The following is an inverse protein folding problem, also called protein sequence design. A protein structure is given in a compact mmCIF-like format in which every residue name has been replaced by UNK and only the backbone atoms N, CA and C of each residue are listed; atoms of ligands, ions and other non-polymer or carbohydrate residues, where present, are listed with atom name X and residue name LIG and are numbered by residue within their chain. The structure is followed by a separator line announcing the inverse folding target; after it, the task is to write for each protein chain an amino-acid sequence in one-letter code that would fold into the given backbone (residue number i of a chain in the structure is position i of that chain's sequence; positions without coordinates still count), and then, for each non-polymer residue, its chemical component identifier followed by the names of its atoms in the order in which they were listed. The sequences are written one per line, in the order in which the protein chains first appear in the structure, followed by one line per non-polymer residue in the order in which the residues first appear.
data_IF_080624685004
#
_entry.id   IF_080624685004
#
_cell.length_a   1.000
_cell.length_b   1.000
_cell.length_c   1.000
_cell.angle_alpha   90.00
_cell.angle_beta   90.00
_cell.angle_gamma   90.00
#
_symmetry.space_group_name_H-M   'P 1'
#
loop_
_entity.id
_entity.type
_entity.pdbx_description
1 polymer ?
#
# COMPACT_ATOMS: atom_id res chain seq x y z
N UNK A 1 -6.88 2.28 1.61
CA UNK A 1 -7.12 3.67 0.72
C UNK A 1 -7.79 2.97 -0.95
N UNK A 2 -8.27 3.57 -1.56
CA UNK A 2 -9.24 3.17 -2.99
C UNK A 2 -9.31 3.95 -3.87
N UNK A 3 -9.08 3.79 -5.17
CA UNK A 3 -9.06 4.34 -6.65
C UNK A 3 -10.36 4.71 -6.73
N UNK A 4 -11.00 6.10 -7.35
CA UNK A 4 -12.11 6.15 -8.19
C UNK A 4 -11.14 7.13 -9.38
N UNK A 5 -11.80 6.60 -10.86
CA UNK A 5 -11.53 7.81 -11.71
C UNK A 5 -10.35 9.35 -11.34
N UNK A 6 -9.35 8.38 -11.44
CA UNK A 6 -7.69 9.10 -11.31
C UNK A 6 -7.55 9.82 -10.26
N UNK A 7 -8.20 9.78 -8.93
CA UNK A 7 -8.13 9.96 -7.86
C UNK A 7 -7.94 9.07 -6.65
N UNK A 8 -7.61 8.94 -5.70
CA UNK A 8 -7.21 8.04 -4.65
C UNK A 8 -7.91 8.95 -3.03
N UNK A 9 -9.09 7.92 -2.72
CA UNK A 9 -9.69 8.31 -1.25
C UNK A 9 -9.49 7.38 -0.05
N UNK A 10 -9.64 7.52 0.72
CA UNK A 10 -10.13 7.15 1.95
C UNK A 10 -11.41 6.87 2.69
N UNK A 11 -12.02 5.66 3.51
CA UNK A 11 -13.44 6.04 3.91
C UNK A 11 -13.39 6.48 5.02
N UNK A 12 -14.63 7.51 5.86
CA UNK A 12 -14.07 8.42 7.32
C UNK A 12 -15.13 7.16 7.85
N UNK A 13 -15.58 7.31 9.16
CA UNK A 13 -16.83 7.32 10.03
C UNK A 13 -17.12 8.43 10.41
N UNK A 14 -18.59 8.07 10.03
CA UNK A 14 -19.54 9.45 9.72
C UNK A 14 -19.80 9.60 11.32
N UNK A 15 -19.51 8.85 11.85
CA UNK A 15 -20.55 9.07 13.47
C UNK A 15 -19.23 9.78 14.18
N UNK A 16 -18.35 8.89 14.32
CA UNK A 16 -16.78 9.90 14.89
C UNK A 16 -16.67 11.14 14.30
N UNK A 17 -17.07 11.13 13.12
CA UNK A 17 -16.41 12.78 12.23
C UNK A 17 -17.65 13.71 12.99
N UNK A 18 -19.06 12.92 12.46
CA UNK A 18 -20.15 13.65 13.26
C UNK A 18 -19.98 14.72 14.79
N UNK A 19 -19.52 13.84 15.86
CA UNK A 19 -19.23 13.88 17.09
C UNK A 19 -18.34 14.60 17.14
N UNK A 20 -17.40 14.56 16.94
CA UNK A 20 -15.83 15.62 16.99
C UNK A 20 -16.03 16.76 16.16
N UNK A 21 -16.72 17.27 15.49
CA UNK A 21 -17.49 18.27 14.55
C UNK A 21 -18.35 18.96 15.52
N UNK A 22 -19.68 18.29 16.34
CA UNK A 22 -20.33 19.07 17.27
C UNK A 22 -19.47 19.41 18.53
N UNK A 23 -18.53 18.29 18.99
CA UNK A 23 -17.39 18.85 20.29
C UNK A 23 -16.62 20.07 20.03
N UNK A 24 -16.42 20.19 18.39
CA UNK A 24 -15.81 21.46 18.14
C UNK A 24 -16.10 22.40 17.74
N UNK A 25 -17.60 22.61 18.06
CA UNK A 25 -18.71 23.30 17.33
C UNK A 25 -18.25 23.78 16.03
N UNK A 26 -17.80 22.97 15.35
CA UNK A 26 -17.13 23.75 13.95
C UNK A 26 -18.41 23.56 12.79
N UNK A 27 -18.42 24.65 11.97
CA UNK A 27 -19.61 24.59 11.02
C UNK A 27 -18.59 24.03 9.15
N UNK A 28 -19.61 23.37 8.57
CA UNK A 28 -18.97 23.00 7.40
C UNK A 28 -18.25 24.22 6.43
N UNK A 29 -18.63 25.31 7.29
CA UNK A 29 -17.97 26.32 6.22
C UNK A 29 -16.10 26.45 7.16
N UNK A 30 -16.45 26.69 8.30
CA UNK A 30 -14.94 26.49 8.87
C UNK A 30 -14.16 25.27 8.72
N UNK A 31 -14.91 24.31 8.63
CA UNK A 31 -13.81 22.92 8.44
C UNK A 31 -13.76 23.11 6.66
N UNK A 32 -14.25 23.81 5.79
CA UNK A 32 -13.57 23.84 4.74
C UNK A 32 -12.69 24.89 4.34
N UNK A 33 -12.52 25.64 4.96
CA UNK A 33 -11.34 27.14 5.22
C UNK A 33 -10.78 26.20 5.82
N UNK A 34 -10.78 25.66 7.01
CA UNK A 34 -9.14 25.16 7.78
C UNK A 34 -8.91 23.78 6.37
N UNK A 35 -9.42 23.07 6.02
CA UNK A 35 -9.24 21.98 5.02
C UNK A 35 -8.75 22.26 3.73
N UNK A 36 -8.97 23.83 3.27
CA UNK A 36 -8.91 24.54 1.96
C UNK A 36 -9.54 24.06 1.30
N UNK A 37 -10.96 23.52 1.35
CA UNK A 37 -11.57 22.70 0.02
C UNK A 37 -13.26 23.48 -0.40
N UNK A 38 -13.86 23.31 -1.30
CA UNK A 38 -15.06 24.11 -0.77
C UNK A 38 -16.00 23.31 0.31
N UNK A 39 -16.97 24.35 0.64
CA UNK A 39 -17.94 23.41 1.71
C UNK A 39 -19.30 22.48 0.89
N UNK A 40 -19.07 22.61 -0.41
CA UNK A 40 -19.63 20.99 -0.82
C UNK A 40 -18.71 19.81 -0.93
N UNK A 41 -17.79 20.12 -0.82
CA UNK A 41 -16.35 18.71 -0.64
C UNK A 41 -16.66 18.65 0.41
N UNK A 42 -16.61 19.08 1.83
CA UNK A 42 -17.14 18.92 3.01
C UNK A 42 -18.39 18.14 3.10
N UNK A 43 -19.08 18.96 2.72
CA UNK A 43 -20.31 17.92 2.75
C UNK A 43 -20.69 16.69 2.05
N UNK A 44 -19.77 16.43 1.00
CA UNK A 44 -19.61 15.02 0.69
C UNK A 44 -18.80 14.11 1.38
N UNK A 45 -18.14 14.68 2.05
CA UNK A 45 -16.95 14.17 2.99
C UNK A 45 -17.86 13.67 3.99
N UNK A 46 -18.98 13.88 4.59
CA UNK A 46 -20.00 13.70 5.41
C UNK A 46 -21.20 12.87 5.49
N UNK A 47 -21.46 12.78 3.95
CA UNK A 47 -22.56 12.30 3.29
C UNK A 47 -22.13 10.98 2.87
N UNK A 48 -20.93 11.02 1.66
CA UNK A 48 -20.57 10.34 1.09
C UNK A 48 -19.55 8.90 1.61
N UNK A 49 -19.13 10.02 3.06
CA UNK A 49 -18.07 9.02 4.28
C UNK A 49 -16.44 9.17 3.34
N UNK A 50 -16.22 9.86 2.14
CA UNK A 50 -15.02 9.71 1.63
C UNK A 50 -14.17 10.99 1.49
N UNK A 51 -12.99 10.81 1.56
CA UNK A 51 -11.82 12.15 1.14
C UNK A 51 -11.02 11.19 0.73
N UNK A 52 -10.57 12.68 -0.79
CA UNK A 52 -9.31 12.41 -0.98
C UNK A 52 -8.30 12.35 -0.23
N UNK A 53 -6.84 11.75 -0.68
CA UNK A 53 -6.02 11.67 -0.12
C UNK A 53 -5.07 12.79 0.55
N UNK A 54 -5.22 14.01 -0.50
CA UNK A 54 -4.59 15.40 -0.13
C UNK A 54 -5.28 15.66 0.65
N UNK A 55 -6.46 15.62 1.43
CA UNK A 55 -6.71 15.46 2.83
C UNK A 55 -6.89 15.11 3.82
N UNK A 56 -6.26 14.28 3.46
CA UNK A 56 -6.17 12.59 4.95
C UNK A 56 -5.30 13.24 5.99
N UNK A 57 -4.28 13.94 5.37
CA UNK A 57 -2.95 14.23 6.76
C UNK A 57 -3.75 15.31 7.68
N UNK A 58 -3.81 16.97 7.08
CA UNK A 58 -4.70 17.97 7.56
C UNK A 58 -6.44 16.86 8.13
N UNK A 59 -7.07 16.66 7.74
CA UNK A 59 -8.10 16.02 8.02
C UNK A 59 -7.64 15.42 9.73
N UNK A 60 -6.48 14.14 9.28
CA UNK A 60 -6.56 13.63 10.29
C UNK A 60 -5.59 14.43 11.89
N UNK A 61 -5.50 15.35 11.41
CA UNK A 61 -4.53 16.35 12.61
C UNK A 61 -5.90 17.28 13.28
N UNK A 62 -6.48 17.10 12.62
CA UNK A 62 -8.18 17.97 13.10
C UNK A 62 -8.98 17.44 13.84
N UNK A 63 -9.65 16.28 13.43
CA UNK A 63 -10.71 15.06 13.59
C UNK A 63 -10.09 13.89 14.29
N UNK A 64 -8.45 13.27 14.47
CA UNK A 64 -7.68 12.43 15.06
C UNK A 64 -7.74 11.37 13.61
N UNK A 65 -6.99 10.65 14.16
CA UNK A 65 -6.59 9.42 12.95
C UNK A 65 -7.71 8.13 13.04
N UNK A 66 -8.59 8.57 14.34
CA UNK A 66 -9.60 7.09 14.29
C UNK A 66 -10.79 7.54 13.46
N UNK A 67 -11.07 8.93 13.05
CA UNK A 67 -11.72 8.81 12.12
C UNK A 67 -11.82 8.29 10.68
N UNK A 68 -10.53 8.37 10.28
CA UNK A 68 -10.11 6.94 9.15
C UNK A 68 -10.18 5.72 9.38
N UNK A 69 -11.44 5.11 8.30
CA UNK A 69 -11.83 3.89 8.64
C UNK A 69 -10.11 2.82 8.60
N UNK A 70 -9.75 2.14 9.17
CA UNK A 70 -8.78 1.15 9.22
C UNK A 70 -9.35 0.39 8.29
N UNK A 71 -8.35 0.03 7.10
CA UNK A 71 -8.77 -1.08 6.54
C UNK A 71 -7.86 -2.42 7.00
N UNK A 72 -9.03 -3.42 7.16
CA UNK A 72 -8.53 -4.43 7.82
C UNK A 72 -8.07 -5.62 6.45
N UNK A 73 -6.81 -5.49 6.73
CA UNK A 73 -5.74 -6.76 5.82
C UNK A 73 -6.49 -7.88 6.66
N UNK A 74 -7.02 -8.78 5.94
CA UNK A 74 -7.14 -10.22 6.44
C UNK A 74 -6.63 -11.30 6.50
N UNK A 75 -6.27 -12.12 7.11
CA UNK A 75 -5.58 -13.54 6.28
C UNK A 75 -5.94 -14.24 5.32
N UNK A 76 -7.25 -13.70 5.05
CA UNK A 76 -7.78 -14.23 3.74
C UNK A 76 -7.21 -13.58 2.60
N UNK A 77 -6.57 -12.44 2.36
CA UNK A 77 -6.21 -11.76 1.62
C UNK A 77 -4.61 -12.16 1.41
N UNK A 78 -4.29 -12.65 2.30
CA UNK A 78 -2.79 -12.85 2.19
C UNK A 78 -2.89 -14.38 1.14
N UNK A 79 -1.35 -13.98 0.07
CA UNK A 79 -1.72 -14.52 -1.27
C UNK A 79 -0.68 -15.64 -0.53
N UNK A 80 -1.15 -16.75 0.26
CA UNK A 80 -0.70 -18.02 0.53
C UNK A 80 -0.65 -18.98 -0.46
N UNK A 81 0.77 -19.04 -1.48
CA UNK A 81 1.16 -20.17 -2.06
C UNK A 81 -0.03 -20.55 -3.06
N UNK A 82 -0.12 -19.52 -4.05
CA UNK A 82 -0.40 -20.25 -5.17
C UNK A 82 0.20 -21.21 -6.08
N UNK A 83 0.06 -22.62 -5.29
CA UNK A 83 0.52 -23.72 -6.07
C UNK A 83 -0.31 -23.78 -7.17
N UNK A 84 -0.26 -23.30 -8.40
CA UNK A 84 -0.43 -23.41 -9.52
C UNK A 84 0.93 -23.63 -10.47
N UNK A 85 0.93 -24.33 -11.22
CA UNK A 85 2.07 -24.14 -12.62
C UNK A 85 1.81 -22.96 -13.20
N UNK A 86 1.94 -21.99 -12.40
CA UNK A 86 2.27 -20.87 -14.06
C UNK A 86 3.42 -21.53 -15.13
N UNK A 87 3.33 -21.93 -15.84
CA UNK A 87 3.63 -22.11 -16.91
C UNK A 87 4.93 -21.39 -17.37
N UNK A 88 6.30 -21.48 -17.10
CA UNK A 88 7.40 -20.56 -17.36
C UNK A 88 7.44 -19.65 -18.75
N UNK A 89 5.93 -19.77 -19.33
CA UNK A 89 5.89 -19.43 -20.73
C UNK A 89 5.40 -17.85 -20.52
N UNK A 90 6.81 -17.14 -21.62
CA UNK A 90 6.07 -15.63 -21.24
C UNK A 90 5.30 -14.57 -20.14
N UNK A 91 6.00 -14.40 -18.87
CA UNK A 91 4.90 -13.55 -18.32
C UNK A 91 4.28 -12.06 -18.95
N UNK A 92 5.22 -11.48 -20.51
CA UNK A 92 5.22 -11.01 -21.13
C UNK A 92 3.62 -11.16 -21.75
N UNK A 93 3.01 -11.97 -21.88
CA UNK A 93 1.24 -11.78 -22.49
C UNK A 93 0.51 -12.25 -21.71
N UNK A 94 0.76 -12.40 -20.24
CA UNK A 94 -0.04 -12.80 -19.08
C UNK A 94 -0.55 -11.06 -19.15
N UNK A 95 -2.09 -11.81 -18.35
CA UNK A 95 -3.35 -10.84 -18.38
C UNK A 95 -2.63 -10.08 -17.02
N UNK A 96 -3.02 -8.74 -16.55
CA UNK A 96 -2.37 -8.06 -15.49
C UNK A 96 -2.42 -8.54 -14.46
N UNK A 97 -3.71 -9.53 -13.88
CA UNK A 97 -3.68 -9.67 -12.46
C UNK A 97 -3.08 -11.29 -12.54
N UNK A 98 -2.36 -11.99 -13.68
CA UNK A 98 -2.25 -13.32 -13.32
C UNK A 98 -0.82 -12.79 -13.52
N UNK A 99 0.00 -11.48 -13.54
CA UNK A 99 1.36 -10.77 -13.43
C UNK A 99 1.89 -10.76 -12.20
N UNK A 100 0.58 -10.17 -11.31
CA UNK A 100 0.26 -9.86 -10.08
C UNK A 100 0.67 -10.99 -9.02
N UNK A 101 -0.66 -11.96 -9.85
CA UNK A 101 -0.30 -13.19 -8.66
C UNK A 101 1.08 -13.74 -8.79
N UNK A 102 1.94 -13.76 -9.93
CA UNK A 102 3.16 -14.27 -10.19
C UNK A 102 4.26 -13.79 -9.65
N UNK A 103 4.32 -12.48 -9.50
CA UNK A 103 5.46 -11.32 -8.68
C UNK A 103 4.76 -11.76 -6.95
N UNK A 104 3.53 -11.51 -6.81
CA UNK A 104 3.56 -12.06 -5.27
C UNK A 104 3.40 -13.25 -4.85
N UNK A 105 3.64 -14.99 -5.84
CA UNK A 105 4.15 -15.79 -5.55
C UNK A 105 5.50 -16.02 -5.61
N UNK A 106 6.26 -15.18 -6.36
CA UNK A 106 8.02 -15.18 -6.23
C UNK A 106 8.46 -14.37 -5.32
N UNK A 107 7.88 -13.62 -4.75
CA UNK A 107 8.21 -12.65 -3.12
C UNK A 107 7.48 -13.86 -2.02
N UNK A 108 6.56 -14.40 -2.51
CA UNK A 108 6.25 -15.62 -0.77
C UNK A 108 7.68 -16.55 -1.26
N UNK A 109 7.65 -17.15 -2.53
CA UNK A 109 9.03 -18.03 -2.58
C UNK A 109 9.83 -17.73 -1.94
N UNK A 110 10.53 -16.11 -2.06
CA UNK A 110 11.96 -15.88 -1.57
C UNK A 110 11.57 -15.20 0.56
N UNK A 111 10.73 -15.84 0.88
CA UNK A 111 10.42 -15.87 2.35
C UNK A 111 9.61 -14.15 2.52
N UNK A 112 9.30 -13.83 1.49
CA UNK A 112 7.86 -12.07 2.08
C UNK A 112 6.90 -12.97 2.63
N UNK A 113 6.35 -12.50 3.01
CA UNK A 113 4.81 -12.60 3.72
C UNK A 113 4.12 -11.76 2.92
N UNK A 114 2.97 -12.07 1.32
CA UNK A 114 2.44 -11.39 0.80
C UNK A 114 1.12 -10.84 0.80
N UNK A 115 0.22 -9.64 0.69
CA UNK A 115 -0.80 -9.62 0.38
C UNK A 115 -1.64 -8.70 -0.69
N UNK A 116 -2.57 -9.47 -1.04
CA UNK A 116 -3.11 -8.06 -2.42
C UNK A 116 -2.91 -6.62 -1.32
N UNK A 117 -2.35 -6.06 -2.79
CA UNK A 117 -2.70 -4.71 -2.07
C UNK A 117 -4.26 -4.06 -2.08
N UNK A 118 -3.73 -2.68 -2.44
CA UNK A 118 -5.26 -1.55 -2.87
C UNK A 118 -4.94 -1.07 -4.21
N UNK A 119 -6.02 -0.29 -4.31
CA UNK A 119 -5.74 0.46 -5.82
C UNK A 119 -4.44 1.17 -6.08
N UNK A 120 -3.89 1.76 -4.91
CA UNK A 120 -2.58 2.42 -4.90
C UNK A 120 -1.47 1.19 -5.16
N UNK A 121 -1.08 0.01 -4.58
CA UNK A 121 -0.27 -0.73 -5.05
C UNK A 121 -0.46 -1.82 -4.96
N UNK A 122 -0.10 -3.14 -5.84
CA UNK A 122 -0.87 -4.75 -6.26
C UNK A 122 -0.41 -5.54 -5.24
N UNK A 123 0.63 -5.16 -4.81
CA UNK A 123 0.64 -6.23 -3.68
C UNK A 123 1.67 -5.44 -2.19
N UNK A 124 1.29 -6.29 -1.22
CA UNK A 124 2.25 -5.99 0.01
C UNK A 124 3.14 -6.79 0.54
N UNK A 125 4.19 -6.73 0.24
CA UNK A 125 5.30 -7.93 1.09
C UNK A 125 5.89 -7.25 1.89
N UNK A 126 5.84 -7.95 3.21
CA UNK A 126 6.60 -7.82 4.45
C UNK A 126 7.82 -8.80 4.23
N UNK A 127 8.77 -8.36 4.63
CA UNK A 127 9.81 -9.01 5.13
C UNK A 127 9.86 -9.50 6.78
N UNK A 128 9.24 -10.65 6.89
CA UNK A 128 9.16 -11.14 8.22
C UNK A 128 10.68 -11.98 8.28
N UNK A 129 11.72 -10.99 9.64
CA UNK A 129 13.17 -11.61 10.01
C UNK A 129 12.84 -12.87 10.57
N UNK A 130 12.25 -13.44 10.47
CA UNK A 130 12.29 -15.21 11.01
C UNK A 130 13.47 -15.44 11.16
N UNK A 131 14.41 -15.20 12.30
CA UNK A 131 15.15 -16.07 13.32
C UNK A 131 14.61 -16.61 14.21
N UNK A 132 13.27 -17.07 14.07
CA UNK A 132 12.13 -17.92 14.77
C UNK A 132 12.25 -19.35 14.21
N UNK A 133 13.27 -19.94 15.07
CA UNK A 133 13.24 -20.85 15.68
C UNK A 133 12.50 -21.35 16.57
N UNK A 134 12.41 -20.17 17.01
CA UNK A 134 12.29 -20.06 18.50
C UNK A 134 10.72 -19.66 19.22
N UNK A 135 9.97 -19.15 18.56
CA UNK A 135 8.61 -18.38 18.39
C UNK A 135 7.56 -19.74 18.85
N UNK A 136 7.69 -20.69 18.58
CA UNK A 136 6.54 -21.64 18.92
C UNK A 136 6.16 -21.60 20.97
N UNK A 137 6.59 -21.09 21.22
CA UNK A 137 5.93 -21.11 23.25
C UNK A 137 6.81 -19.81 23.65
N UNK A 138 5.48 -18.81 23.68
CA UNK A 138 5.14 -17.54 23.93
C UNK A 138 3.68 -17.06 23.63
N UNK A 139 3.47 -17.70 24.35
CA UNK A 139 1.92 -16.76 25.59
C UNK A 139 1.43 -15.36 24.66
N UNK A 140 0.37 -15.18 25.08
CA UNK A 140 -0.73 -15.34 26.01
C UNK A 140 -0.29 -14.45 27.17
N UNK A 141 -0.56 -13.46 26.92
CA UNK A 141 -0.19 -11.33 28.25
C UNK A 141 0.76 -10.57 27.56
N UNK A 142 0.02 -9.77 27.80
CA UNK A 142 1.00 -8.69 26.70
C UNK A 142 1.90 -8.26 27.65
N UNK A 143 2.90 -8.05 26.49
CA UNK A 143 4.40 -7.16 26.38
C UNK A 143 4.54 -6.43 25.43
N UNK A 144 4.34 -4.83 26.14
CA UNK A 144 5.04 -4.24 25.09
C UNK A 144 6.28 -4.30 24.21
N UNK A 145 4.99 -4.33 22.78
CA UNK A 145 6.24 -4.60 21.55
C UNK A 145 7.20 -3.07 21.03
N UNK A 146 8.37 -3.57 21.49
CA UNK A 146 9.18 -2.75 21.38
C UNK A 146 9.42 -3.32 19.41
N UNK A 147 8.75 -2.38 18.25
CA UNK A 147 8.14 -2.70 17.35
C UNK A 147 9.52 -2.74 16.75
N UNK A 148 10.09 -4.13 16.27
CA UNK A 148 10.84 -4.34 15.52
C UNK A 148 10.57 -3.88 13.64
N UNK A 149 11.72 -3.33 13.03
CA UNK A 149 11.57 -2.16 11.81
C UNK A 149 10.93 -3.32 10.97
N UNK A 150 9.75 -3.91 10.51
CA UNK A 150 9.44 -4.56 9.90
C UNK A 150 9.70 -3.44 8.25
N UNK A 151 10.18 -4.36 7.33
CA UNK A 151 10.44 -4.13 6.00
C UNK A 151 9.56 -4.27 5.07
N UNK A 152 8.69 -3.38 5.09
CA UNK A 152 7.45 -3.20 4.24
C UNK A 152 7.32 -2.86 2.67
N UNK A 153 7.51 -3.75 1.71
CA UNK A 153 7.50 -3.51 0.26
C UNK A 153 6.06 -3.29 -0.35
N UNK A 154 5.83 -2.13 -0.89
CA UNK A 154 4.34 -1.87 -1.42
C UNK A 154 5.06 -2.05 -3.01
N UNK A 155 4.27 -2.95 -3.32
CA UNK A 155 4.82 -3.83 -5.19
C UNK A 155 3.95 -2.66 -6.12
N UNK A 156 3.91 -2.37 -7.01
CA UNK A 156 3.28 -1.99 -8.11
C UNK A 156 3.72 -2.28 -9.51
N UNK A 157 2.82 -3.63 -10.28
CA UNK A 157 2.65 -5.09 -11.26
C UNK A 157 2.61 -3.56 -11.83
N UNK A 158 2.83 -3.05 -13.21
CA UNK A 158 1.95 -2.94 -14.52
C UNK A 158 3.30 -2.66 -15.52
N UNK A 159 3.08 -2.33 -16.86
CA UNK A 159 3.47 -2.28 -18.10
C UNK A 159 3.42 -1.26 -18.81
N UNK A 160 2.56 -0.65 -18.35
CA UNK A 160 2.08 1.25 -18.45
C UNK A 160 2.82 1.91 -17.55
N UNK A 161 3.63 2.50 -18.29
CA UNK A 161 5.01 3.64 -17.24
C UNK A 161 3.72 4.62 -16.59
N UNK A 162 2.73 5.49 -17.18
CA UNK A 162 1.94 6.20 -16.91
C UNK A 162 1.45 5.81 -15.23
N UNK A 163 0.74 4.63 -15.61
CA UNK A 163 0.12 3.91 -14.48
C UNK A 163 1.35 3.30 -12.77
N UNK A 164 2.28 3.18 -14.14
CA UNK A 164 3.61 3.18 -12.64
C UNK A 164 3.61 3.64 -12.15
N UNK A 165 3.87 5.18 -12.30
CA UNK A 165 4.73 6.76 -12.30
C UNK A 165 3.30 7.11 -11.70
N UNK A 166 2.32 7.02 -11.59
CA UNK A 166 1.04 7.30 -10.67
C UNK A 166 0.96 6.55 -9.20
N UNK A 167 1.40 5.68 -9.51
CA UNK A 167 1.06 4.69 -8.22
C UNK A 167 2.61 4.42 -7.78
N UNK A 168 3.27 5.16 -8.16
CA UNK A 168 4.71 5.23 -7.58
C UNK A 168 4.74 6.54 -6.60
N UNK A 169 4.42 7.57 -7.10
CA UNK A 169 4.43 9.00 -6.65
C UNK A 169 3.19 8.96 -5.46
N UNK A 170 2.11 8.19 -5.53
CA UNK A 170 0.94 7.57 -4.65
C UNK A 170 1.47 6.89 -3.33
N UNK A 171 2.46 5.93 -3.44
CA UNK A 171 2.85 4.77 -2.64
C UNK A 171 3.76 5.71 -1.92
N UNK A 172 4.56 7.43 -2.53
CA UNK A 172 5.39 7.85 -1.90
C UNK A 172 5.05 8.98 -0.84
N UNK A 173 4.03 9.02 -1.03
CA UNK A 173 2.55 9.77 0.11
C UNK A 173 2.30 8.70 0.98
N UNK A 174 2.50 7.53 0.41
CA UNK A 174 2.29 6.58 1.77
C UNK A 174 2.72 6.21 2.64
N UNK A 175 4.45 6.07 2.27
CA UNK A 175 5.60 6.12 3.09
C UNK A 175 6.06 7.23 3.66
N UNK A 176 5.66 8.36 3.53
CA UNK A 176 5.78 9.39 4.07
C UNK A 176 5.22 8.76 5.61
N UNK A 177 4.03 8.58 5.91
CA UNK A 177 3.14 8.06 6.94
C UNK A 177 3.65 6.45 7.53
N UNK A 178 3.92 5.57 6.67
CA UNK A 178 3.92 4.17 7.13
C UNK A 178 5.30 3.77 6.47
N UNK A 179 6.46 3.94 7.25
CA UNK A 179 8.06 3.96 6.38
C UNK A 179 8.20 2.14 5.76
N UNK A 180 8.22 2.25 4.30
CA UNK A 180 8.38 0.85 3.72
C UNK A 180 9.02 1.95 2.37
N UNK A 181 8.77 0.90 1.55
CA UNK A 181 9.95 1.12 0.11
C UNK A 181 8.60 0.73 -0.70
N UNK A 182 9.19 1.42 -2.11
CA UNK A 182 8.11 1.63 -3.20
C UNK A 182 8.82 0.75 -4.22
N UNK A 183 8.15 -0.49 -4.74
CA UNK A 183 9.08 -1.01 -5.94
C UNK A 183 7.95 -1.18 -7.46
N UNK A 184 8.24 -0.95 -8.24
CA UNK A 184 7.96 -0.98 -9.29
C UNK A 184 8.51 -1.98 -10.17
N UNK A 185 7.74 -3.26 -10.53
CA UNK A 185 7.48 -4.28 -11.56
C UNK A 185 6.77 -4.27 -12.64
N UNK A 186 7.86 -3.96 -13.56
CA UNK A 186 7.10 -3.52 -15.17
C UNK A 186 8.43 -4.46 -16.28
N UNK A 187 8.06 -4.82 -17.86
CA UNK A 187 8.65 -5.30 -18.42
C UNK A 187 10.08 -4.05 -18.83
N UNK A 188 9.98 -2.88 -18.71
CA UNK A 188 11.43 -2.24 -19.46
C UNK A 188 11.05 -0.95 -18.16
N UNK A 189 12.59 -0.93 -18.00
CA UNK A 189 12.71 0.59 -17.24
C UNK A 189 13.23 1.65 -17.65
N UNK A 190 11.53 2.49 -17.56
CA UNK A 190 11.49 3.52 -18.50
C UNK A 190 12.53 4.51 -18.24
N UNK A 191 12.88 5.23 -19.23
CA UNK A 191 14.29 6.57 -19.46
C UNK A 191 13.93 7.51 -18.78
N UNK A 192 12.42 8.05 -18.17
CA UNK A 192 12.28 8.69 -17.21
C UNK A 192 12.29 7.98 -15.72
N UNK A 193 12.64 8.82 -14.42
CA UNK A 193 11.92 8.73 -13.61
C UNK A 193 10.85 8.29 -12.73
N UNK A 194 10.28 7.01 -12.05
CA UNK A 194 9.46 6.57 -12.27
C UNK A 194 8.44 7.52 -10.82
N UNK A 195 9.26 7.47 -9.39
CA UNK A 195 9.12 8.16 -8.80
C UNK A 195 10.38 8.47 -8.11
N UNK A 196 10.39 9.59 -7.19
CA UNK A 196 11.42 10.11 -6.29
C UNK A 196 12.18 8.89 -5.58
N UNK A 197 11.39 7.96 -4.88
CA UNK A 197 12.51 7.27 -4.11
C UNK A 197 11.76 5.62 -4.29
N UNK A 198 11.96 5.39 -5.54
CA UNK A 198 11.13 4.34 -6.31
C UNK A 198 11.73 3.49 -6.82
N UNK A 199 11.59 2.37 -6.18
CA UNK A 199 12.89 0.97 -7.07
C UNK A 199 12.53 0.45 -8.39
N UNK A 200 12.91 0.17 -9.10
CA UNK A 200 12.68 -0.91 -10.18
C UNK A 200 13.35 -1.56 -10.65
N UNK A 201 12.33 -2.61 -10.81
CA UNK A 201 13.26 -4.12 -11.02
C UNK A 201 12.14 -4.60 -12.25
N UNK A 202 13.04 -5.34 -13.32
CA UNK A 202 12.45 -5.43 -14.63
C UNK A 202 12.02 -7.06 -14.37
N UNK A 203 11.05 -7.23 -14.85
CA UNK A 203 10.32 -8.57 -14.79
C UNK A 203 10.91 -10.01 -15.09
N UNK A 204 11.79 -9.62 -16.39
CA UNK A 204 12.86 -10.72 -16.56
C UNK A 204 14.05 -10.59 -14.88
N UNK A 205 14.64 -9.63 -14.91
CA UNK A 205 15.70 -9.81 -13.44
C UNK A 205 14.59 -10.53 -11.95
N UNK A 206 13.72 -9.83 -11.84
CA UNK A 206 12.85 -10.35 -10.63
C UNK A 206 12.88 -12.19 -11.05
N UNK A 207 12.83 -12.55 -12.17
CA UNK A 207 12.34 -14.08 -12.36
C UNK A 207 13.67 -14.75 -12.07
N UNK A 208 14.87 -14.05 -12.41
CA UNK A 208 16.47 -14.83 -12.36
C UNK A 208 16.40 -14.81 -10.59
N UNK A 209 16.15 -13.74 -9.69
CA UNK A 209 16.07 -13.72 -8.40
C UNK A 209 15.78 -14.92 -7.60
N UNK A 210 16.78 -15.87 -7.08
CA UNK A 210 16.68 -17.17 -6.12
C UNK A 210 16.67 -16.84 -5.00
N UNK A 211 17.10 -15.84 -4.20
CA UNK A 211 17.40 -15.51 -2.62
C UNK A 211 16.72 -14.31 -2.92
N UNK A 212 16.45 -14.09 -1.38
CA UNK A 212 15.83 -13.18 -0.78
C UNK A 212 17.12 -11.83 -0.69
N UNK A 213 18.58 -12.00 -0.15
CA UNK A 213 19.39 -10.99 -0.33
C UNK A 213 19.49 -10.79 -1.81
N UNK A 214 19.72 -11.65 -2.57
CA UNK A 214 19.68 -11.15 -3.99
C UNK A 214 18.35 -10.46 -4.26
N UNK A 215 17.15 -10.22 -3.80
CA UNK A 215 16.42 -8.96 -4.30
C UNK A 215 16.37 -8.16 -3.61
N UNK A 216 16.99 -8.13 -2.32
CA UNK A 216 17.47 -6.47 -1.60
C UNK A 216 18.34 -5.75 -2.62
N UNK A 217 19.63 -6.61 -2.78
CA UNK A 217 20.45 -6.02 -3.61
C UNK A 217 20.25 -5.61 -5.17
N UNK A 218 19.55 -6.47 -6.20
CA UNK A 218 18.42 -5.98 -7.23
C UNK A 218 17.69 -4.65 -7.37
N UNK A 219 17.25 -4.37 -5.89
CA UNK A 219 16.20 -3.17 -5.60
C UNK A 219 16.92 -2.36 -5.24
N UNK A 220 17.80 -1.95 -4.64
CA UNK A 220 19.08 -0.76 -4.48
C UNK A 220 19.83 -0.51 -5.34
N UNK A 221 19.99 -0.93 -6.41
CA UNK A 221 20.78 -0.40 -8.15
C UNK A 221 19.61 0.46 -8.75
#
# INVERSE_FOLDING_TARGET
MYSTRGNYCAKINREIFSDIKAELNLTLGDIAEILNVSKQAVYRYETQCRIPQKVIEKFSEIFGKDVIKKVKISKSSQISQVRSHISKNNLFEMRPMKKCLYVADKLSALGFLTWEGTAAFNILAINTNTNTADECHKNIFGAKQNKKKEDKNFVVVSNDFRVLSKRANFVEEITEIIPGICICVGRYKPGKAIGKRTNFIKENDLRNVETKEEFIDVIKE
#
